data_IF_154962601582
#
_entry.id   IF_154962601582
#
_cell.length_a   1.000
_cell.length_b   1.000
_cell.length_c   1.000
_cell.angle_alpha   90.00
_cell.angle_beta   90.00
_cell.angle_gamma   90.00
#
_symmetry.space_group_name_H-M   'P 1'
#
loop_
_entity.id
_entity.type
_entity.pdbx_description
1 polymer ?
#
# COMPACT_ATOMS: atom_id res chain seq x y z
N UNK A 1 10.35 -35.79 10.61
CA UNK A 1 9.36 -35.43 11.62
C UNK A 1 8.00 -34.99 10.68
N UNK A 2 7.11 -35.45 11.02
CA UNK A 2 5.79 -35.23 10.93
C UNK A 2 5.22 -33.86 10.82
N UNK A 3 4.72 -33.14 9.50
CA UNK A 3 3.96 -32.10 9.69
C UNK A 3 3.09 -31.47 10.77
N UNK A 4 2.47 -32.66 11.70
CA UNK A 4 1.63 -32.54 12.86
C UNK A 4 2.37 -32.34 13.84
N UNK A 5 3.38 -33.07 14.07
CA UNK A 5 4.89 -32.71 15.00
C UNK A 5 5.09 -31.51 15.42
N UNK A 6 5.06 -30.49 13.97
CA UNK A 6 5.73 -29.49 14.10
C UNK A 6 4.92 -28.47 13.89
N UNK A 7 3.88 -28.63 13.48
CA UNK A 7 2.23 -27.41 14.11
C UNK A 7 2.01 -27.30 15.11
N UNK A 8 2.49 -28.87 16.28
CA UNK A 8 2.01 -28.91 17.75
C UNK A 8 3.50 -28.14 18.82
N UNK A 9 4.24 -28.67 17.96
CA UNK A 9 5.36 -27.57 18.71
C UNK A 9 5.76 -26.20 18.29
N UNK A 10 5.00 -25.67 16.94
CA UNK A 10 4.75 -24.29 17.28
C UNK A 10 3.59 -23.99 18.16
N UNK A 11 2.35 -24.67 18.54
CA UNK A 11 1.75 -24.06 19.40
C UNK A 11 2.56 -23.88 21.03
N UNK A 12 3.14 -24.89 21.36
CA UNK A 12 3.44 -25.22 22.26
C UNK A 12 4.48 -23.54 22.56
N UNK A 13 5.41 -23.84 21.19
CA UNK A 13 6.49 -22.31 21.67
C UNK A 13 5.72 -21.07 21.56
N UNK A 14 4.56 -20.77 21.20
CA UNK A 14 3.77 -19.85 21.21
C UNK A 14 2.70 -19.80 22.24
N UNK A 15 1.98 -20.84 23.45
CA UNK A 15 2.01 -20.77 24.42
C UNK A 15 2.58 -20.26 25.94
N UNK A 16 4.00 -20.76 25.23
CA UNK A 16 4.73 -20.37 26.36
C UNK A 16 5.61 -19.48 25.99
N UNK A 17 4.84 -18.44 25.29
CA UNK A 17 5.14 -16.65 24.91
C UNK A 17 6.78 -16.81 24.83
N UNK A 18 7.09 -17.77 23.86
CA UNK A 18 8.60 -17.87 23.56
C UNK A 18 8.57 -17.34 21.90
N UNK A 19 6.89 -16.78 21.21
CA UNK A 19 7.40 -16.52 19.89
C UNK A 19 5.73 -15.84 19.62
N UNK A 20 6.09 -14.58 18.95
CA UNK A 20 5.12 -13.31 18.93
C UNK A 20 4.21 -14.13 17.97
N UNK A 21 3.41 -13.15 18.26
CA UNK A 21 1.70 -14.12 17.05
C UNK A 21 2.25 -13.91 15.25
N UNK A 22 3.43 -13.18 15.56
CA UNK A 22 3.72 -12.96 14.07
C UNK A 22 4.66 -13.65 13.21
N UNK A 23 5.36 -14.33 14.35
CA UNK A 23 6.37 -15.35 14.13
C UNK A 23 5.76 -16.54 14.10
N UNK A 24 4.50 -16.85 14.86
CA UNK A 24 3.52 -17.83 14.98
C UNK A 24 3.30 -18.27 13.77
N UNK A 25 2.81 -17.49 12.76
CA UNK A 25 1.82 -17.35 11.72
C UNK A 25 2.85 -17.81 10.61
N UNK A 26 3.59 -17.39 10.30
CA UNK A 26 5.17 -16.77 9.58
C UNK A 26 5.52 -18.36 9.37
N UNK A 27 5.69 -19.05 10.91
CA UNK A 27 6.19 -20.44 10.88
C UNK A 27 5.22 -21.44 10.50
N UNK A 28 4.06 -21.81 10.68
CA UNK A 28 2.97 -22.22 10.63
C UNK A 28 2.46 -22.25 9.20
N UNK A 29 2.63 -21.10 7.95
CA UNK A 29 2.36 -20.92 7.02
C UNK A 29 3.77 -21.72 6.40
N UNK A 30 5.01 -21.91 6.34
CA UNK A 30 6.21 -22.67 6.31
C UNK A 30 5.67 -24.35 6.29
N UNK A 31 5.43 -24.68 7.44
CA UNK A 31 5.21 -26.06 7.43
C UNK A 31 3.85 -26.50 6.61
N UNK A 32 2.79 -25.84 6.75
CA UNK A 32 1.76 -26.05 5.60
C UNK A 32 2.52 -26.23 3.88
N UNK A 33 3.20 -25.10 3.51
CA UNK A 33 3.20 -25.28 2.19
C UNK A 33 4.28 -25.73 1.74
N UNK A 34 5.27 -26.74 2.96
CA UNK A 34 6.37 -27.47 2.53
C UNK A 34 5.51 -28.90 1.84
N UNK A 35 6.09 -29.27 1.05
CA UNK A 35 6.04 -30.51 0.07
C UNK A 35 6.44 -31.58 0.86
N UNK A 36 4.97 -32.39 0.63
CA UNK A 36 4.85 -33.70 1.55
C UNK A 36 6.61 -34.73 2.04
N UNK A 37 6.86 -34.75 2.97
CA UNK A 37 7.82 -35.70 3.47
C UNK A 37 8.01 -36.66 2.67
N UNK A 38 8.56 -37.12 1.59
CA UNK A 38 8.65 -38.66 0.38
C UNK A 38 9.26 -38.47 -0.71
N UNK A 39 8.72 -36.79 -1.68
CA UNK A 39 9.40 -36.54 -2.61
C UNK A 39 10.61 -36.54 -3.01
N UNK A 40 11.69 -37.03 -2.18
CA UNK A 40 13.27 -37.07 -2.52
C UNK A 40 13.88 -37.91 -2.42
N UNK A 41 14.46 -38.63 -3.47
CA UNK A 41 15.31 -39.99 -3.82
C UNK A 41 16.41 -39.48 -2.61
N UNK A 42 17.50 -40.87 -2.68
CA UNK A 42 18.45 -41.56 -1.68
C UNK A 42 19.50 -40.78 -1.95
N UNK A 43 19.90 -40.10 -2.67
CA UNK A 43 20.84 -39.30 -3.11
C UNK A 43 21.36 -38.29 -2.84
N UNK A 44 21.91 -37.87 -1.63
CA UNK A 44 22.40 -36.59 -1.43
C UNK A 44 23.59 -36.17 -2.23
N UNK A 45 23.19 -35.79 -3.45
CA UNK A 45 24.09 -34.77 -4.16
C UNK A 45 23.41 -33.30 -4.86
N UNK A 46 22.94 -32.74 -3.80
CA UNK A 46 22.35 -31.66 -4.13
C UNK A 46 23.76 -30.15 -3.85
N UNK A 47 23.40 -29.51 -4.76
CA UNK A 47 25.18 -28.53 -4.23
C UNK A 47 24.97 -27.78 -2.80
N UNK A 48 25.82 -27.56 -2.01
CA UNK A 48 25.52 -26.78 -0.70
C UNK A 48 25.22 -25.24 -1.36
N UNK A 49 24.16 -24.85 -1.23
CA UNK A 49 24.08 -23.38 -1.44
C UNK A 49 24.03 -22.71 0.26
N UNK A 50 24.82 -21.84 0.22
CA UNK A 50 25.65 -21.44 1.19
C UNK A 50 24.19 -20.18 1.77
N UNK A 51 24.39 -19.83 2.97
CA UNK A 51 23.29 -18.62 3.50
C UNK A 51 23.38 -17.33 2.68
N UNK A 52 22.10 -16.97 2.33
CA UNK A 52 21.73 -15.98 1.97
C UNK A 52 21.21 -15.30 0.57
N UNK A 53 20.57 -16.03 0.00
CA UNK A 53 19.20 -15.82 -1.34
C UNK A 53 18.14 -15.18 -0.46
N UNK A 54 17.75 -13.96 -0.94
CA UNK A 54 16.40 -13.47 -0.43
C UNK A 54 15.15 -13.94 -1.21
N UNK A 55 14.76 -14.93 -0.57
CA UNK A 55 13.68 -15.82 -1.23
C UNK A 55 12.26 -14.70 -0.82
N UNK A 56 11.92 -13.80 -2.34
CA UNK A 56 11.15 -12.87 -2.67
C UNK A 56 9.76 -13.35 -2.49
N UNK A 57 9.67 -13.94 -1.36
CA UNK A 57 8.14 -14.76 -1.18
C UNK A 57 7.08 -13.75 -1.68
N UNK A 58 5.81 -13.62 -1.67
CA UNK A 58 4.61 -13.43 -1.96
C UNK A 58 4.55 -11.73 -1.76
N UNK A 59 5.26 -11.58 -0.08
CA UNK A 59 4.39 -10.79 0.90
C UNK A 59 5.36 -10.07 0.26
N UNK A 60 6.82 -9.63 -0.48
CA UNK A 60 7.95 -8.60 -0.50
C UNK A 60 6.93 -7.99 -1.21
N UNK A 61 6.61 -8.38 -2.78
CA UNK A 61 6.30 -8.04 -3.24
C UNK A 61 4.68 -7.54 -3.58
N UNK A 62 3.80 -8.03 -2.47
CA UNK A 62 2.56 -7.24 -2.32
C UNK A 62 3.28 -6.01 -1.31
N UNK A 63 4.01 -5.67 -0.38
CA UNK A 63 4.71 -4.81 0.22
C UNK A 63 5.32 -3.65 -0.26
N UNK A 64 6.23 -4.03 -1.57
CA UNK A 64 6.35 -2.88 -2.27
C UNK A 64 5.41 -2.74 -2.82
N UNK A 65 4.30 -3.08 -3.60
CA UNK A 65 3.09 -2.59 -3.99
C UNK A 65 1.95 -1.55 -3.48
N UNK A 66 2.14 -1.59 -1.69
CA UNK A 66 1.56 -1.15 -1.15
C UNK A 66 2.22 0.39 -0.78
N UNK A 67 3.54 0.44 -0.47
CA UNK A 67 4.67 1.18 -0.57
C UNK A 67 4.24 1.88 -1.51
N UNK A 68 4.76 1.54 -2.93
CA UNK A 68 4.19 2.63 -4.39
C UNK A 68 2.43 2.94 -4.09
N UNK A 69 1.84 2.39 -3.64
CA UNK A 69 0.97 3.26 -3.18
C UNK A 69 0.50 4.26 -2.34
N UNK A 70 1.23 4.13 -1.29
CA UNK A 70 1.46 4.85 -0.37
C UNK A 70 2.22 6.71 -0.77
N UNK A 71 3.58 6.09 -0.95
CA UNK A 71 3.98 7.25 -1.98
C UNK A 71 3.43 7.85 -2.93
N UNK A 72 2.47 7.28 -4.18
CA UNK A 72 1.88 8.22 -4.82
C UNK A 72 0.77 8.92 -4.04
N UNK A 73 0.39 8.82 -2.81
CA UNK A 73 -0.98 9.65 -2.11
C UNK A 73 0.11 10.70 -1.46
N UNK A 74 1.40 10.30 -1.16
CA UNK A 74 2.46 11.62 -0.29
C UNK A 74 2.77 12.32 -1.59
N UNK A 75 3.00 12.05 -2.75
CA UNK A 75 3.37 12.85 -3.94
C UNK A 75 3.12 14.12 -4.14
N UNK A 76 1.25 13.60 -3.33
CA UNK A 76 0.28 15.07 -3.82
C UNK A 76 1.14 16.50 -3.32
N UNK A 77 1.75 15.86 -2.26
CA UNK A 77 2.56 17.38 -1.14
C UNK A 77 3.86 17.89 -1.96
N UNK A 78 4.24 17.17 -3.13
CA UNK A 78 5.44 18.09 -4.35
C UNK A 78 5.22 19.44 -4.31
N UNK A 79 3.84 19.77 -4.46
CA UNK A 79 3.25 20.96 -4.69
C UNK A 79 4.57 22.09 -3.47
N UNK A 80 4.34 21.64 -2.39
CA UNK A 80 5.39 22.55 -1.36
C UNK A 80 6.57 22.88 -1.74
N UNK A 81 7.14 22.35 -2.52
CA UNK A 81 8.44 22.92 -2.88
C UNK A 81 8.50 22.97 -4.35
N UNK A 82 7.60 22.76 -5.73
CA UNK A 82 7.90 22.61 -7.07
C UNK A 82 6.76 23.23 -7.29
N UNK A 83 6.11 24.01 -7.59
CA UNK A 83 4.85 24.82 -8.20
C UNK A 83 4.59 23.35 -8.92
N UNK A 84 3.10 22.90 -8.76
CA UNK A 84 2.27 22.11 -9.76
C UNK A 84 3.09 20.47 -9.52
N UNK A 85 3.74 20.41 -8.87
CA UNK A 85 4.70 18.95 -8.16
C UNK A 85 4.13 18.09 -7.79
N UNK A 86 2.85 18.44 -6.99
CA UNK A 86 1.67 18.00 -7.02
C UNK A 86 0.40 17.28 -7.59
N UNK A 87 0.50 17.33 -8.76
CA UNK A 87 -0.15 17.19 -9.86
C UNK A 87 0.57 15.75 -10.64
N UNK A 88 2.01 16.71 -10.80
CA UNK A 88 2.65 15.94 -11.47
C UNK A 88 3.59 14.72 -10.65
N UNK A 89 3.38 14.39 -9.59
CA UNK A 89 4.13 13.37 -9.00
C UNK A 89 3.16 12.15 -8.91
N UNK A 90 1.85 12.37 -8.22
CA UNK A 90 1.00 11.15 -8.33
C UNK A 90 1.00 10.56 -9.81
N UNK A 91 0.81 11.80 -11.11
CA UNK A 91 0.73 11.30 -12.20
C UNK A 91 1.61 10.34 -12.53
N UNK A 92 2.94 10.54 -12.80
CA UNK A 92 3.77 10.30 -13.62
C UNK A 92 3.90 8.51 -12.19
N UNK A 93 3.96 9.21 -11.25
CA UNK A 93 3.85 7.28 -10.23
C UNK A 93 2.61 6.33 -10.66
N UNK A 94 1.54 7.08 -10.82
CA UNK A 94 1.03 6.12 -11.55
C UNK A 94 1.02 5.60 -12.88
N UNK A 95 1.01 6.47 -13.69
CA UNK A 95 1.90 5.95 -15.16
C UNK A 95 2.75 4.81 -15.17
N UNK A 96 3.97 5.04 -13.91
CA UNK A 96 5.08 4.09 -14.38
C UNK A 96 4.53 2.87 -14.03
N UNK A 97 4.15 2.51 -13.43
CA UNK A 97 2.79 0.96 -12.62
C UNK A 97 1.82 0.52 -12.60
N UNK A 98 0.97 1.21 -12.91
CA UNK A 98 -0.29 0.95 -13.12
C UNK A 98 -0.58 -0.60 -14.23
N UNK A 99 0.06 -0.23 -15.02
CA UNK A 99 0.15 -1.91 -15.97
C UNK A 99 0.69 -3.27 -15.24
N UNK A 100 1.62 -2.84 -14.26
CA UNK A 100 1.99 -3.57 -13.63
C UNK A 100 1.52 -4.01 -12.70
N UNK A 101 0.91 -3.34 -11.20
CA UNK A 101 0.38 -3.41 -10.23
C UNK A 101 -0.74 -2.96 -9.75
N UNK A 102 -1.97 -3.51 -10.00
CA UNK A 102 -3.43 -3.58 -10.10
C UNK A 102 -3.91 -2.54 -9.05
N UNK A 103 -3.72 -2.75 -7.54
CA UNK A 103 -3.71 -1.87 -6.79
C UNK A 103 -3.00 -0.36 -7.11
N UNK A 104 -2.28 0.28 -7.53
CA UNK A 104 -1.71 0.98 -8.13
C UNK A 104 -2.57 1.71 -9.21
N UNK A 105 -3.35 1.18 -10.49
CA UNK A 105 -4.38 1.33 -10.82
C UNK A 105 -5.03 1.90 -10.51
N UNK A 106 -5.58 1.53 -9.07
CA UNK A 106 -7.34 1.76 -8.43
C UNK A 106 -6.76 3.24 -7.61
N UNK A 107 -5.33 3.15 -7.22
CA UNK A 107 -5.34 4.23 -6.10
C UNK A 107 -5.04 5.46 -6.69
N UNK A 108 -4.37 5.24 -7.92
CA UNK A 108 -4.35 6.10 -9.22
C UNK A 108 -5.08 7.04 -9.60
N UNK A 109 -6.48 6.26 -9.64
CA UNK A 109 -7.88 7.01 -10.20
C UNK A 109 -8.26 7.70 -8.45
N UNK A 110 -8.26 6.80 -7.82
CA UNK A 110 -8.70 7.57 -6.32
C UNK A 110 -8.12 9.27 -6.50
N UNK A 111 -7.04 9.12 -6.43
CA UNK A 111 -5.97 10.14 -6.38
C UNK A 111 -6.26 11.41 -7.65
N UNK A 112 -6.36 11.07 -8.83
CA UNK A 112 -6.83 11.66 -10.03
C UNK A 112 -8.67 12.45 -9.68
N UNK A 113 -9.12 11.43 -9.21
CA UNK A 113 -10.22 11.84 -9.23
C UNK A 113 -10.58 13.15 -7.86
N UNK A 114 -9.63 12.90 -6.75
CA UNK A 114 -9.63 13.79 -5.64
C UNK A 114 -9.32 15.14 -6.57
N UNK A 115 -7.89 15.19 -7.24
CA UNK A 115 -7.05 15.86 -7.41
C UNK A 115 -7.76 17.01 -8.82
N UNK A 116 -8.77 16.64 -9.78
CA UNK A 116 -9.87 17.47 -10.58
C UNK A 116 -10.91 17.52 -10.03
N UNK A 117 -11.18 17.21 -8.68
CA UNK A 117 -12.35 17.47 -7.81
C UNK A 117 -11.53 18.49 -7.25
N UNK A 118 -11.06 18.40 -6.55
CA UNK A 118 -9.85 19.88 -5.37
C UNK A 118 -9.84 21.24 -6.36
N UNK A 119 -9.42 20.79 -7.61
CA UNK A 119 -8.85 21.88 -8.19
C UNK A 119 -10.57 23.02 -8.18
N UNK A 120 -11.42 21.89 -9.05
CA UNK A 120 -12.66 22.56 -9.57
C UNK A 120 -13.16 23.20 -8.25
N UNK A 121 -13.40 23.02 -7.10
CA UNK A 121 -13.50 23.34 -5.95
C UNK A 121 -13.00 24.13 -5.33
N UNK A 122 -11.55 24.38 -5.84
CA UNK A 122 -10.91 25.54 -5.44
C UNK A 122 -10.75 26.80 -6.17
N UNK A 123 -11.74 26.62 -7.40
CA UNK A 123 -11.53 27.61 -8.41
C UNK A 123 -13.47 28.37 -8.14
N UNK A 124 -13.68 27.35 -7.83
CA UNK A 124 -15.16 28.12 -7.44
C UNK A 124 -15.11 29.25 -6.13
N UNK A 125 -14.38 28.12 -5.21
CA UNK A 125 -13.90 28.73 -3.92
C UNK A 125 -13.06 30.23 -3.64
N UNK A 126 -12.45 30.26 -4.91
CA UNK A 126 -11.77 31.93 -5.43
C UNK A 126 -13.01 32.98 -5.70
N UNK A 127 -13.87 32.42 -6.69
CA UNK A 127 -15.42 33.43 -7.13
C UNK A 127 -15.89 33.51 -6.40
N UNK A 128 -16.07 32.33 -5.49
CA UNK A 128 -17.05 33.16 -4.14
C UNK A 128 -16.42 33.56 -2.94
N UNK A 129 -15.18 33.89 -3.16
CA UNK A 129 -14.28 35.20 -2.21
C UNK A 129 -15.23 36.52 -2.58
N UNK A 130 -15.84 37.04 -3.20
CA UNK A 130 -16.17 38.13 -3.73
C UNK A 130 -17.29 38.18 -2.95
N UNK A 131 -17.91 37.11 -3.06
CA UNK A 131 -19.26 36.97 -1.55
C UNK A 131 -19.39 37.08 -0.57
N UNK A 132 -17.88 36.80 0.09
CA UNK A 132 -17.57 36.58 1.29
C UNK A 132 -17.34 35.12 1.50
N UNK A 133 -18.16 33.99 0.95
CA UNK A 133 -18.41 32.74 1.35
C UNK A 133 -17.48 32.17 0.80
N UNK A 134 -16.60 31.95 0.23
CA UNK A 134 -15.34 31.62 -0.04
C UNK A 134 -13.69 31.70 0.80
N UNK A 135 -13.84 32.65 1.60
CA UNK A 135 -13.27 33.20 3.02
C UNK A 135 -13.36 31.66 3.51
N UNK A 136 -14.01 30.98 3.84
CA UNK A 136 -14.29 29.81 5.06
C UNK A 136 -14.42 28.73 4.23
N UNK A 137 -14.95 28.72 3.16
CA UNK A 137 -14.18 27.55 2.46
C UNK A 137 -13.23 27.32 1.83
N UNK A 138 -12.07 27.96 1.48
CA UNK A 138 -10.75 28.34 0.89
C UNK A 138 -10.20 27.21 2.40
N UNK A 139 -10.11 27.82 3.76
CA UNK A 139 -9.03 27.03 4.59
C UNK A 139 -9.85 25.85 4.44
N UNK A 140 -10.85 25.31 4.37
CA UNK A 140 -11.60 24.30 4.99
C UNK A 140 -10.95 22.84 3.48
N UNK A 141 -11.17 23.31 2.32
CA UNK A 141 -10.49 22.84 1.32
C UNK A 141 -9.18 22.77 1.11
N UNK A 142 -7.88 23.57 2.01
CA UNK A 142 -6.56 23.42 2.37
C UNK A 142 -6.62 22.38 3.19
N UNK A 143 -7.27 22.33 4.06
CA UNK A 143 -7.17 21.00 5.54
C UNK A 143 -7.27 19.72 4.36
N UNK A 144 -8.50 19.77 3.63
CA UNK A 144 -8.99 18.56 2.94
C UNK A 144 -7.86 17.95 2.42
N UNK A 145 -7.24 18.90 1.24
CA UNK A 145 -6.27 18.75 0.38
C UNK A 145 -5.35 18.52 1.07
N UNK A 146 -5.16 17.59 2.53
CA UNK A 146 -3.28 17.16 3.07
C UNK A 146 -4.31 16.37 3.89
N UNK A 147 -5.17 16.24 4.69
CA UNK A 147 -6.17 15.43 5.71
C UNK A 147 -6.19 14.05 4.62
N UNK A 148 -6.44 14.47 3.31
CA UNK A 148 -7.02 13.23 2.33
C UNK A 148 -5.71 12.30 1.94
N UNK A 149 -4.96 13.37 1.44
CA UNK A 149 -4.01 12.17 0.95
C UNK A 149 -2.85 11.54 2.49
N UNK A 150 -2.84 12.20 3.45
CA UNK A 150 -2.48 11.49 4.49
C UNK A 150 -3.37 9.82 4.68
N UNK A 151 -4.42 10.35 4.81
CA UNK A 151 -5.66 8.78 5.29
C UNK A 151 -4.68 7.89 4.29
N UNK A 152 -5.02 8.46 2.56
CA UNK A 152 -4.98 7.74 1.81
C UNK A 152 -3.41 7.00 1.57
N UNK A 153 -2.42 7.38 2.03
CA UNK A 153 -1.39 6.96 1.63
C UNK A 153 -1.53 5.93 3.19
N UNK A 154 -1.79 6.05 4.57
CA UNK A 154 -1.91 5.09 5.29
C UNK A 154 -2.43 3.52 5.15
N UNK A 155 -4.07 4.23 4.55
CA UNK A 155 -4.53 2.99 4.36
C UNK A 155 -4.07 2.21 2.94
N UNK A 156 -3.41 3.02 2.15
CA UNK A 156 -2.63 2.26 1.01
C UNK A 156 -1.25 1.65 1.47
N UNK A 157 -0.70 2.18 2.46
CA UNK A 157 0.16 1.16 3.06
C UNK A 157 -0.02 -0.17 3.93
N UNK A 158 -1.72 -0.32 3.88
CA UNK A 158 -2.27 -1.23 4.71
C UNK A 158 -2.85 -2.49 3.54
N UNK A 159 -2.65 -1.98 2.20
CA UNK A 159 -3.54 -2.43 0.95
C UNK A 159 -4.34 -2.32 0.89
N UNK A 160 -5.39 -1.61 2.02
CA UNK A 160 -6.64 -0.71 1.87
C UNK A 160 -7.09 0.03 1.06
N UNK A 161 -8.21 0.19 -0.10
CA UNK A 161 -8.41 1.41 -0.85
C UNK A 161 -9.34 2.28 -0.17
N UNK A 162 -8.95 3.83 -0.76
CA UNK A 162 -9.44 5.04 0.60
C UNK A 162 -10.56 5.66 -0.82
N UNK A 163 -11.80 6.06 -1.29
CA UNK A 163 -12.52 6.55 -1.82
C UNK A 163 -12.17 8.03 -1.27
N UNK A 164 -11.50 8.87 -1.66
CA UNK A 164 -11.44 10.14 -0.86
C UNK A 164 -12.89 10.73 -1.06
N UNK A 165 -13.67 11.41 0.23
CA UNK A 165 -14.80 12.07 0.22
C UNK A 165 -15.00 12.86 -0.49
N UNK A 166 -16.62 12.95 -1.07
CA UNK A 166 -16.35 14.85 -1.76
C UNK A 166 -15.41 14.46 -3.17
N UNK A 167 -14.91 13.60 -3.59
CA UNK A 167 -14.03 13.17 -5.33
C UNK A 167 -15.52 12.78 -6.07
N UNK A 168 -15.32 13.78 -7.01
CA UNK A 168 -16.55 13.46 -8.24
C UNK A 168 -15.51 12.55 -9.00
N UNK A 169 -16.19 11.09 -9.46
CA UNK A 169 -15.46 9.93 -10.38
C UNK A 169 -15.85 10.48 -11.44
N UNK A 170 -14.72 10.80 -12.15
CA UNK A 170 -14.13 11.01 -13.37
C UNK A 170 -13.58 9.56 -14.39
N UNK A 171 -13.08 9.25 -13.34
CA UNK A 171 -12.44 7.32 -13.28
C UNK A 171 -12.68 6.54 -12.48
N UNK A 172 -13.55 5.19 -13.15
CA UNK A 172 -13.91 4.27 -12.41
C UNK A 172 -12.78 2.96 -12.79
#
# INVERSE_FOLDING_TARGET
MGMAEELQRLDDLHRAGSLSDLEYERAKARVLDAPPPGAGGPDGSGPPTAPGAPVGSGGDVGQNANQWCMFMHLSTFASFVVPFGGIIGPLVMWQMKKDELAGVDVQGKIIMNWMISWHIYMVISVLLVFVVVGIVILPILGILGIVFPIIGAIKANGGETWPYPMSIRFFS
#
